data_IF_861003701101
#
_entry.id   IF_861003701101
#
_cell.length_a   1.000
_cell.length_b   1.000
_cell.length_c   1.000
_cell.angle_alpha   90.00
_cell.angle_beta   90.00
_cell.angle_gamma   90.00
#
_symmetry.space_group_name_H-M   'P 1'
#
loop_
_entity.id
_entity.type
_entity.pdbx_description
1 polymer ?
#
# COMPACT_ATOMS: atom_id res chain seq x y z
N UNK A 1 -5.31 -6.13 -12.38
CA UNK A 1 -6.87 -6.85 -11.87
C UNK A 1 -6.60 -8.24 -11.08
N UNK A 2 -7.21 -8.10 -10.15
CA UNK A 2 -7.07 -9.67 -8.99
C UNK A 2 -7.43 -11.37 -9.81
N UNK A 3 -6.48 -12.00 -9.69
CA UNK A 3 -6.31 -13.41 -10.46
C UNK A 3 -8.16 -13.91 -10.75
N UNK A 4 -8.78 -13.75 -9.80
CA UNK A 4 -10.03 -14.12 -10.00
C UNK A 4 -10.89 -13.77 -10.79
N UNK A 5 -11.04 -12.47 -11.27
CA UNK A 5 -11.28 -11.98 -12.73
C UNK A 5 -10.73 -11.91 -13.90
N UNK A 6 -9.36 -13.00 -13.99
CA UNK A 6 -9.49 -13.14 -15.61
C UNK A 6 -9.85 -14.40 -16.14
N UNK A 7 -10.32 -14.85 -17.39
CA UNK A 7 -10.45 -15.89 -18.42
C UNK A 7 -9.26 -16.92 -17.79
N UNK A 8 -10.13 -17.91 -17.26
CA UNK A 8 -9.13 -18.87 -16.61
C UNK A 8 -7.89 -19.24 -17.95
N UNK A 9 -8.75 -19.77 -18.92
CA UNK A 9 -7.68 -19.91 -19.86
C UNK A 9 -6.15 -18.66 -20.44
N UNK A 10 -6.51 -17.78 -19.75
CA UNK A 10 -5.60 -16.76 -19.80
C UNK A 10 -4.73 -16.99 -18.91
N UNK A 11 -4.95 -16.66 -17.73
CA UNK A 11 -4.56 -17.00 -16.58
C UNK A 11 -3.81 -18.30 -16.47
N UNK A 12 -3.88 -19.27 -17.63
CA UNK A 12 -3.23 -19.98 -16.75
C UNK A 12 -1.72 -20.41 -18.03
N UNK A 13 -2.34 -19.34 -19.11
CA UNK A 13 -1.29 -19.33 -20.10
C UNK A 13 -0.22 -17.65 -19.17
N UNK A 14 -0.90 -17.35 -18.43
CA UNK A 14 0.55 -16.31 -18.23
C UNK A 14 0.99 -16.70 -16.53
N UNK A 15 0.17 -17.10 -16.09
CA UNK A 15 0.93 -17.91 -14.69
C UNK A 15 0.78 -18.96 -13.94
N UNK A 16 0.34 -20.10 -14.93
CA UNK A 16 0.69 -21.42 -14.88
C UNK A 16 1.79 -21.91 -14.61
N UNK A 17 2.44 -22.54 -13.37
CA UNK A 17 3.88 -22.84 -13.44
C UNK A 17 4.81 -22.17 -13.26
N UNK A 18 4.26 -20.73 -12.83
CA UNK A 18 5.34 -19.59 -12.14
C UNK A 18 5.17 -19.53 -10.73
N UNK A 19 6.24 -18.48 -10.58
CA UNK A 19 6.01 -17.83 -8.92
C UNK A 19 5.42 -16.64 -9.55
N UNK A 20 4.33 -16.39 -8.86
CA UNK A 20 3.98 -14.91 -9.31
C UNK A 20 4.63 -14.07 -7.80
N UNK A 21 5.06 -13.33 -7.62
CA UNK A 21 5.75 -12.37 -6.72
C UNK A 21 4.96 -11.20 -6.78
N UNK A 22 4.63 -10.57 -5.65
CA UNK A 22 3.98 -9.17 -5.50
C UNK A 22 4.12 -8.33 -4.38
N UNK A 23 3.86 -7.11 -4.03
CA UNK A 23 4.36 -6.14 -3.35
C UNK A 23 3.14 -5.84 -2.09
N UNK A 24 3.36 -6.19 -0.95
CA UNK A 24 2.31 -6.44 0.11
C UNK A 24 2.62 -5.07 0.90
N UNK A 25 1.88 -4.28 1.03
CA UNK A 25 2.26 -2.90 2.04
C UNK A 25 1.19 -2.06 2.78
N UNK A 26 1.71 -2.02 3.95
CA UNK A 26 0.69 -1.44 4.61
C UNK A 26 -0.51 -1.05 4.10
N UNK A 27 -1.69 -0.60 5.02
CA UNK A 27 -3.14 0.05 4.11
C UNK A 27 -3.08 1.43 4.71
N UNK A 28 -2.46 2.36 5.29
CA UNK A 28 -2.49 3.44 5.80
C UNK A 28 -2.01 3.97 5.10
N UNK A 29 -0.40 3.24 4.99
CA UNK A 29 0.76 4.12 4.04
C UNK A 29 0.18 4.10 2.31
N UNK A 30 0.00 2.98 2.09
CA UNK A 30 -1.01 2.96 1.09
C UNK A 30 -1.62 3.85 0.51
N UNK A 31 -2.65 4.11 1.16
CA UNK A 31 -3.38 5.25 0.89
C UNK A 31 -2.83 6.55 1.34
N UNK A 32 -1.82 6.99 2.14
CA UNK A 32 -0.73 8.20 2.18
C UNK A 32 -0.50 8.20 0.74
N UNK A 33 0.20 7.51 0.06
CA UNK A 33 1.29 7.21 -0.88
C UNK A 33 0.19 7.78 -2.05
N UNK A 34 -1.14 6.83 -1.97
CA UNK A 34 -2.39 7.56 -3.07
C UNK A 34 -1.94 9.19 -2.92
N UNK A 35 -2.92 9.38 -2.02
CA UNK A 35 -2.95 11.12 -1.95
C UNK A 35 -1.93 12.04 -1.94
N UNK A 36 -0.18 11.58 -2.23
CA UNK A 36 0.59 12.05 -2.23
C UNK A 36 0.82 12.05 -3.68
N UNK A 37 0.61 11.42 -4.23
CA UNK A 37 0.57 10.84 -5.96
C UNK A 37 -0.39 11.72 -6.40
N UNK A 38 -1.32 12.21 -6.14
CA UNK A 38 -2.28 12.74 -6.57
C UNK A 38 -2.91 12.88 -8.33
N UNK A 39 -2.51 11.86 -8.28
CA UNK A 39 -2.83 10.70 -9.99
C UNK A 39 -4.38 10.68 -10.22
N UNK A 40 -4.57 11.28 -10.99
CA UNK A 40 -6.06 11.26 -11.53
C UNK A 40 -6.25 9.70 -11.83
N UNK A 41 -7.14 9.21 -11.25
CA UNK A 41 -7.48 7.57 -11.79
C UNK A 41 -6.32 6.64 -10.93
N UNK A 42 -5.22 6.81 -9.91
CA UNK A 42 -4.33 6.42 -9.09
C UNK A 42 -4.09 7.09 -7.31
N UNK A 43 -5.64 6.65 -6.98
CA UNK A 43 -6.35 7.06 -5.82
C UNK A 43 -6.95 8.57 -5.66
N UNK A 44 -7.15 9.21 -7.17
CA UNK A 44 -7.94 10.31 -7.77
C UNK A 44 -6.91 11.94 -7.62
N UNK A 45 -7.67 12.52 -7.88
CA UNK A 45 -6.83 13.80 -7.65
C UNK A 45 -8.01 14.90 -6.67
N UNK A 46 -7.53 14.56 -5.37
CA UNK A 46 -8.45 15.81 -4.51
C UNK A 46 -8.01 17.24 -4.65
N UNK A 47 -8.17 18.09 -5.22
CA UNK A 47 -7.46 19.57 -4.83
C UNK A 47 -8.11 19.93 -3.73
N UNK A 48 -9.06 19.74 -2.83
CA UNK A 48 -9.35 20.11 -2.01
C UNK A 48 -8.62 19.73 -0.50
N UNK A 49 -7.53 18.91 -0.67
CA UNK A 49 -6.92 18.17 0.45
C UNK A 49 -5.71 18.11 0.12
N UNK A 50 -5.12 18.16 -1.05
CA UNK A 50 -3.97 18.54 -1.69
C UNK A 50 -3.04 19.36 -1.37
N UNK A 51 -4.09 20.90 -1.36
CA UNK A 51 -3.49 22.38 -1.52
C UNK A 51 -3.66 22.49 0.04
N UNK A 52 -4.21 21.76 1.18
CA UNK A 52 -3.72 21.96 2.53
C UNK A 52 -3.06 20.56 3.43
N UNK A 53 -2.42 19.63 2.33
CA UNK A 53 -1.80 18.85 2.51
C UNK A 53 -3.13 18.34 3.47
N UNK A 54 -4.29 18.09 3.58
CA UNK A 54 -5.09 17.14 4.55
C UNK A 54 -5.04 15.58 3.92
N UNK A 55 -4.23 14.75 4.74
CA UNK A 55 -4.05 13.57 4.44
C UNK A 55 -5.65 12.82 5.07
N UNK A 56 -5.48 13.29 6.05
CA UNK A 56 -6.42 12.90 7.65
C UNK A 56 -7.75 12.60 6.15
N UNK A 57 -8.49 13.94 5.72
CA UNK A 57 -9.60 14.44 5.22
C UNK A 57 -9.80 13.17 3.77
N UNK A 58 -9.03 13.39 3.07
CA UNK A 58 -8.32 12.70 2.30
C UNK A 58 -8.83 11.44 2.08
N UNK A 59 -7.80 10.31 2.74
CA UNK A 59 -8.57 9.05 3.24
C UNK A 59 -9.73 8.98 3.92
N UNK A 60 -10.42 9.43 4.82
CA UNK A 60 -11.34 9.60 4.89
C UNK A 60 -12.68 9.71 3.60
N UNK A 61 -12.38 10.40 2.52
CA UNK A 61 -13.40 10.49 1.83
C UNK A 61 -13.12 9.34 0.54
N UNK A 62 -11.55 9.19 0.44
CA UNK A 62 -11.84 7.23 0.12
C UNK A 62 -11.95 6.36 0.53
N UNK A 63 -11.77 6.13 1.87
CA UNK A 63 -13.01 4.85 2.23
C UNK A 63 -14.73 5.03 2.63
N UNK A 64 -14.68 6.20 3.04
CA UNK A 64 -16.20 6.01 2.60
C UNK A 64 -16.87 5.90 1.20
N UNK A 65 -15.98 6.53 -0.16
CA UNK A 65 -16.53 6.22 -1.11
C UNK A 65 -16.44 4.84 -1.52
N UNK A 66 -15.11 4.27 -1.33
CA UNK A 66 -15.26 2.90 -1.15
C UNK A 66 -16.55 1.95 -0.47
N UNK A 67 -16.63 2.63 0.84
CA UNK A 67 -17.87 1.62 1.45
C UNK A 67 -18.96 2.03 0.91
N UNK A 68 -19.36 2.92 -0.12
CA UNK A 68 -21.08 3.26 -0.82
C UNK A 68 -20.66 2.28 -1.83
N UNK A 69 -19.83 1.50 -2.25
CA UNK A 69 -19.87 0.73 -3.64
C UNK A 69 -18.62 1.25 -4.10
N UNK A 70 -18.13 2.00 -4.23
CA UNK A 70 -16.84 2.60 -4.69
C UNK A 70 -15.84 1.63 -5.15
N UNK A 71 -16.20 0.37 -4.90
CA UNK A 71 -14.51 -0.67 -4.30
C UNK A 71 -13.55 -0.73 -5.99
N UNK A 72 -14.44 -0.89 -6.79
CA UNK A 72 -13.39 -0.42 -8.47
C UNK A 72 -13.65 0.76 -8.57
N UNK A 73 -13.47 2.19 -7.94
CA UNK A 73 -13.13 3.31 -8.55
C UNK A 73 -11.85 3.90 -8.63
N UNK A 74 -11.58 4.69 -9.13
CA UNK A 74 -9.91 5.19 -9.43
C UNK A 74 -9.14 4.53 -10.41
N UNK A 75 -10.08 3.74 -11.15
CA UNK A 75 -9.34 2.75 -12.20
C UNK A 75 -8.88 1.40 -11.22
N UNK A 76 -9.76 1.07 -9.96
CA UNK A 76 -9.33 -0.04 -9.05
C UNK A 76 -8.51 0.02 -8.32
N UNK A 77 -7.70 1.57 -8.10
CA UNK A 77 -6.97 1.66 -7.18
C UNK A 77 -6.85 1.35 -5.61
N UNK A 78 -8.26 1.31 -5.02
CA UNK A 78 -8.63 1.19 -3.76
C UNK A 78 -9.19 -0.46 -3.48
N UNK A 79 -8.93 -1.14 -4.39
CA UNK A 79 -9.30 -2.93 -4.58
C UNK A 79 -7.91 -3.46 -3.06
N UNK A 80 -8.68 -3.80 -2.01
CA UNK A 80 -7.41 -4.71 -0.94
C UNK A 80 -6.71 -5.49 -1.84
N UNK A 81 -5.14 -5.34 -1.17
CA UNK A 81 -4.44 -5.97 -1.75
C UNK A 81 -4.85 -7.88 -1.91
N UNK A 82 -5.07 -8.18 -0.64
CA UNK A 82 -5.73 -9.81 -0.43
C UNK A 82 -5.75 -10.52 -1.83
N UNK A 83 -6.98 -9.38 -2.56
CA UNK A 83 -8.10 -9.74 -3.62
C UNK A 83 -6.58 -10.59 -5.04
N UNK A 84 -5.73 -9.94 -4.98
CA UNK A 84 -4.50 -10.23 -5.85
C UNK A 84 -3.39 -11.68 -5.22
N UNK A 85 -4.38 -12.06 -3.58
CA UNK A 85 -3.35 -13.33 -2.92
C UNK A 85 -4.58 -14.59 -3.48
N UNK A 86 -5.66 -13.96 -3.08
CA UNK A 86 -6.73 -14.83 -2.87
C UNK A 86 -7.28 -15.57 -4.15
N UNK A 87 -6.70 -16.21 -4.99
CA UNK A 87 -6.95 -16.43 -6.34
C UNK A 87 -6.15 -17.87 -6.43
N UNK A 88 -6.60 -18.40 -7.54
CA UNK A 88 -5.66 -20.03 -7.72
C UNK A 88 -4.62 -19.65 -8.54
N UNK A 89 -4.48 -18.40 -9.08
CA UNK A 89 -2.85 -17.95 -9.89
C UNK A 89 -2.90 -16.68 -9.17
N UNK A 90 -3.11 -16.95 -7.91
CA UNK A 90 -2.55 -15.60 -6.99
C UNK A 90 -1.08 -15.00 -6.85
N UNK A 91 -0.70 -13.88 -5.96
CA UNK A 91 0.82 -13.88 -5.16
C UNK A 91 0.76 -15.32 -4.38
N UNK A 92 2.10 -15.96 -4.86
CA UNK A 92 3.03 -16.44 -3.94
C UNK A 92 3.91 -16.47 -3.01
N UNK A 93 4.78 -15.55 -3.79
CA UNK A 93 5.69 -14.67 -2.40
C UNK A 93 5.16 -13.02 -2.60
N UNK A 94 5.44 -12.86 -1.56
CA UNK A 94 4.97 -11.01 -0.76
C UNK A 94 6.35 -10.65 -0.67
N UNK A 95 6.67 -9.41 -1.07
CA UNK A 95 7.62 -9.04 -1.18
C UNK A 95 7.26 -7.70 -0.24
N UNK A 96 8.15 -7.76 0.91
CA UNK A 96 7.37 -6.60 1.96
C UNK A 96 8.03 -5.09 1.49
N UNK A 97 6.91 -4.36 1.90
CA UNK A 97 7.17 -3.28 1.21
C UNK A 97 7.87 -2.22 1.87
N UNK A 98 7.31 -2.43 3.06
CA UNK A 98 8.49 -1.59 4.88
C UNK A 98 9.97 -1.58 4.43
N UNK A 99 10.28 -2.78 3.76
CA UNK A 99 11.61 -2.89 3.83
C UNK A 99 12.07 -2.51 2.15
N UNK A 100 11.60 -1.92 1.37
CA UNK A 100 11.86 -1.90 0.44
C UNK A 100 13.04 -1.15 0.30
N UNK A 101 14.08 -1.16 -0.69
CA UNK A 101 13.99 -1.76 -2.15
C UNK A 101 14.85 -3.25 -1.78
N UNK A 102 15.47 -3.13 0.19
CA UNK A 102 15.51 -4.83 -0.02
C UNK A 102 15.07 -6.20 0.22
N UNK A 103 14.04 -5.75 0.40
CA UNK A 103 13.20 -7.41 0.49
C UNK A 103 13.23 -7.69 -0.96
N UNK A 104 12.92 -6.70 -1.69
CA UNK A 104 12.92 -6.71 -3.39
C UNK A 104 14.14 -7.58 -3.97
N UNK A 105 15.09 -7.18 -3.56
CA UNK A 105 16.69 -7.53 -3.93
C UNK A 105 16.57 -8.99 -3.56
N UNK A 106 16.34 -9.19 -2.22
CA UNK A 106 16.47 -10.46 -1.44
C UNK A 106 15.31 -11.55 -2.45
N UNK A 107 14.46 -11.38 -2.98
CA UNK A 107 13.77 -12.35 -3.81
C UNK A 107 14.51 -12.26 -5.13
N UNK A 108 15.12 -11.28 -5.68
CA UNK A 108 15.86 -11.89 -7.04
C UNK A 108 16.95 -12.49 -6.55
N UNK A 109 17.93 -12.24 -5.53
CA UNK A 109 18.83 -12.62 -5.37
C UNK A 109 18.46 -14.71 -5.09
N UNK A 110 17.42 -14.26 -4.35
CA UNK A 110 16.93 -16.19 -4.22
C UNK A 110 15.93 -16.67 -5.48
N UNK A 111 16.20 -15.94 -6.63
CA UNK A 111 15.92 -16.45 -7.73
C UNK A 111 17.39 -16.51 -8.57
N UNK A 112 18.78 -16.38 -7.96
CA UNK A 112 19.74 -16.03 -9.21
C UNK A 112 19.53 -15.02 -9.89
N UNK A 113 18.93 -13.79 -9.75
CA UNK A 113 18.73 -12.93 -10.42
C UNK A 113 20.12 -12.01 -10.15
N UNK A 114 20.65 -11.39 -11.26
CA UNK A 114 21.68 -10.52 -11.32
C UNK A 114 21.38 -9.31 -11.05
N UNK A 115 19.95 -8.73 -11.01
CA UNK A 115 19.35 -7.12 -10.87
C UNK A 115 18.63 -7.05 -9.29
N UNK A 116 19.09 -5.88 -9.07
CA UNK A 116 19.29 -4.53 -7.94
C UNK A 116 19.15 -3.91 -8.10
N UNK A 117 17.48 -3.23 -7.32
CA UNK A 117 17.25 -1.86 -7.45
C UNK A 117 18.12 -1.18 -6.54
N UNK A 118 18.49 0.15 -6.95
CA UNK A 118 19.48 1.19 -6.36
C UNK A 118 18.52 1.85 -5.42
N UNK A 119 18.70 2.85 -4.52
CA UNK A 119 18.05 3.95 -4.47
C UNK A 119 18.00 5.11 -5.52
N UNK A 120 18.99 5.04 -6.06
CA UNK A 120 18.83 5.94 -7.19
C UNK A 120 18.16 6.06 -8.17
N UNK A 121 17.42 4.61 -8.71
CA UNK A 121 16.47 4.14 -9.30
C UNK A 121 15.11 4.25 -9.17
N UNK A 122 15.19 4.95 -7.85
CA UNK A 122 13.35 4.89 -7.38
C UNK A 122 12.67 6.24 -7.68
N UNK A 123 11.90 6.17 -8.29
CA UNK A 123 10.81 7.01 -8.43
C UNK A 123 9.56 6.74 -8.01
N UNK A 124 9.13 8.12 -7.13
CA UNK A 124 8.06 7.86 -6.07
C UNK A 124 7.50 9.17 -5.91
N UNK A 125 6.07 8.82 -5.13
CA UNK A 125 5.17 10.22 -4.99
C UNK A 125 5.77 11.32 -4.16
N UNK A 126 5.67 12.40 -4.20
CA UNK A 126 6.59 13.18 -3.49
C UNK A 126 5.74 14.71 -3.13
N UNK A 127 4.50 14.87 -3.29
CA UNK A 127 3.83 15.83 -2.99
C UNK A 127 3.49 15.45 -1.22
N UNK A 128 2.93 16.76 -0.65
CA UNK A 128 3.41 16.76 0.86
C UNK A 128 4.15 15.77 1.30
N UNK A 129 5.35 15.88 1.41
CA UNK A 129 6.43 14.64 2.04
C UNK A 129 6.52 14.63 3.40
N UNK A 130 5.82 15.62 4.30
CA UNK A 130 5.84 15.82 5.81
C UNK A 130 4.09 14.90 6.51
N UNK A 131 3.63 14.35 5.61
CA UNK A 131 2.69 14.11 6.12
C UNK A 131 2.59 12.57 5.48
N UNK A 132 2.06 11.77 6.71
CA UNK A 132 2.63 10.16 7.00
C UNK A 132 1.13 9.29 7.61
N UNK A 133 1.37 8.41 7.46
CA UNK A 133 0.20 6.90 8.44
C UNK A 133 0.11 7.46 9.93
N UNK A 134 0.69 8.41 10.20
CA UNK A 134 0.52 8.59 11.59
C UNK A 134 -0.35 9.62 11.94
N UNK A 135 -0.17 10.98 10.88
CA UNK A 135 -1.44 11.50 10.71
C UNK A 135 -2.76 11.47 10.90
N UNK A 136 -2.86 10.17 10.14
CA UNK A 136 -4.42 9.87 10.41
C UNK A 136 -5.46 9.32 11.72
N UNK A 137 -6.55 10.23 12.02
CA UNK A 137 -6.97 10.25 13.02
C UNK A 137 -7.49 8.82 13.44
N UNK A 138 -8.39 8.49 14.40
CA UNK A 138 -9.08 7.33 15.10
C UNK A 138 -9.91 7.05 13.91
N UNK A 139 -11.18 7.67 13.29
CA UNK A 139 -12.24 7.64 12.22
C UNK A 139 -11.38 7.45 11.18
N UNK A 140 -10.43 7.92 10.27
CA UNK A 140 -9.79 7.74 9.31
C UNK A 140 -9.22 5.97 9.72
N UNK A 141 -8.56 5.53 10.90
CA UNK A 141 -8.07 4.28 10.69
C UNK A 141 -8.69 3.20 10.95
N UNK A 142 -10.05 3.29 11.62
CA UNK A 142 -11.22 2.72 11.82
C UNK A 142 -11.97 2.18 10.66
N UNK A 143 -11.73 3.20 9.49
CA UNK A 143 -12.55 3.24 8.03
C UNK A 143 -11.27 2.16 7.33
N UNK A 144 -10.13 2.53 7.49
CA UNK A 144 -9.08 1.91 6.74
C UNK A 144 -9.26 0.29 7.23
N UNK A 145 -9.00 -0.03 8.65
CA UNK A 145 -9.32 -1.45 9.50
C UNK A 145 -10.74 -2.07 8.46
N UNK A 146 -11.66 -1.35 8.49
CA UNK A 146 -12.64 -1.99 7.60
C UNK A 146 -12.55 -2.39 6.35
N UNK A 147 -12.19 -1.72 5.86
CA UNK A 147 -11.91 -1.83 4.10
C UNK A 147 -10.89 -3.25 3.80
N UNK A 148 -9.68 -2.94 4.71
CA UNK A 148 -8.59 -3.39 4.63
C UNK A 148 -8.16 -4.55 5.53
N UNK A 149 -8.85 -5.38 6.45
CA UNK A 149 -8.59 -5.85 7.34
C UNK A 149 -7.84 -7.06 7.06
N UNK A 150 -8.19 -7.67 5.33
CA UNK A 150 -7.74 -8.87 5.04
C UNK A 150 -6.23 -8.85 4.79
N UNK A 151 -6.00 -7.39 4.32
CA UNK A 151 -4.38 -6.78 3.84
C UNK A 151 -3.45 -6.88 5.05
N UNK A 152 -3.88 -6.56 6.54
CA UNK A 152 -3.46 -6.70 7.74
C UNK A 152 -3.11 -8.18 8.08
N UNK A 153 -4.12 -8.87 8.03
CA UNK A 153 -3.86 -10.17 8.50
C UNK A 153 -2.79 -10.82 7.39
N UNK A 154 -2.92 -10.53 6.21
CA UNK A 154 -1.53 -10.98 5.30
C UNK A 154 -0.49 -10.53 5.91
N UNK A 155 -0.09 -8.98 5.90
CA UNK A 155 0.89 -8.70 6.48
C UNK A 155 1.50 -9.02 7.85
N UNK A 156 0.64 -9.49 9.11
CA UNK A 156 0.89 -10.28 10.14
C UNK A 156 1.64 -11.68 9.71
N UNK A 157 0.56 -11.76 8.82
CA UNK A 157 0.96 -13.96 8.39
C UNK A 157 2.47 -13.82 7.64
N UNK A 158 2.74 -12.79 6.91
CA UNK A 158 4.04 -12.85 5.55
C UNK A 158 4.95 -12.33 6.49
N UNK A 159 5.07 -11.54 7.35
CA UNK A 159 6.29 -10.64 7.88
C UNK A 159 6.40 -10.41 9.75
N UNK A 160 4.95 -11.05 9.95
CA UNK A 160 4.79 -10.87 11.56
C UNK A 160 4.37 -9.35 12.28
N UNK A 161 4.44 -8.22 11.02
CA UNK A 161 3.41 -7.19 11.48
C UNK A 161 2.00 -7.11 11.71
N UNK A 162 1.98 -7.73 12.63
CA UNK A 162 0.46 -8.06 13.82
C UNK A 162 -0.21 -6.24 14.58
N UNK A 163 0.33 -5.80 14.29
CA UNK A 163 -0.29 -4.33 15.25
C UNK A 163 -0.65 -3.55 14.55
N UNK A 164 -2.07 -3.74 13.96
CA UNK A 164 -2.90 -3.05 12.97
C UNK A 164 -2.63 -1.64 13.62
N UNK A 165 -2.68 -1.05 14.41
CA UNK A 165 -2.59 0.30 15.13
C UNK A 165 -0.99 1.23 14.60
N UNK A 166 -0.10 0.29 14.39
CA UNK A 166 1.47 1.14 14.07
C UNK A 166 1.18 1.41 13.02
N UNK A 167 1.36 2.97 12.92
CA UNK A 167 1.95 3.83 11.76
C UNK A 167 3.15 3.29 11.41
N UNK A 168 3.31 3.09 9.47
CA UNK A 168 4.38 3.52 9.31
C UNK A 168 5.24 3.94 7.98
N UNK A 169 6.36 4.05 7.56
CA UNK A 169 6.59 4.53 6.61
C UNK A 169 7.58 3.87 5.65
N UNK A 170 8.21 3.97 4.61
CA UNK A 170 9.39 3.26 3.44
C UNK A 170 10.05 4.19 4.14
N UNK A 171 11.29 3.73 4.96
CA UNK A 171 12.62 4.39 5.39
C UNK A 171 13.69 3.86 4.48
N UNK A 172 13.44 3.46 3.39
CA UNK A 172 14.28 3.03 2.41
C UNK A 172 14.47 3.61 1.03
N UNK A 173 12.97 4.11 1.17
CA UNK A 173 12.30 5.27 -0.10
C UNK A 173 12.83 6.61 -0.26
N UNK A 174 13.31 7.74 -0.66
CA UNK A 174 13.25 8.81 -0.51
C UNK A 174 11.92 9.50 -0.42
N UNK A 175 11.95 9.99 0.41
CA UNK A 175 10.53 10.82 0.89
C UNK A 175 9.73 10.81 1.18
N UNK A 176 9.65 9.04 1.20
CA UNK A 176 8.25 8.44 1.51
C UNK A 176 8.10 8.49 3.25
N UNK A 177 8.90 9.00 3.90
CA UNK A 177 9.09 8.65 5.63
C UNK A 177 8.83 11.08 5.65
N UNK A 178 8.64 11.63 6.57
CA UNK A 178 8.62 12.36 7.20
C UNK A 178 10.40 12.85 7.57
N UNK A 179 10.47 14.20 7.23
CA UNK A 179 12.02 14.70 7.77
C UNK A 179 12.34 14.30 9.02
N UNK A 180 11.44 14.83 9.43
CA UNK A 180 11.69 14.06 11.14
C UNK A 180 10.34 13.04 11.67
N UNK A 181 10.94 12.11 11.08
CA UNK A 181 9.81 10.51 11.43
C UNK A 181 9.77 10.69 12.96
N UNK A 182 11.09 10.80 13.61
CA UNK A 182 11.33 10.27 15.03
C UNK A 182 10.40 11.54 15.52
N UNK A 183 10.21 12.83 15.22
CA UNK A 183 9.56 13.46 16.33
C UNK A 183 7.80 13.37 15.86
N UNK A 184 7.61 13.08 15.02
CA UNK A 184 6.35 12.31 14.54
C UNK A 184 5.81 11.26 14.96
N UNK A 185 6.83 10.25 15.12
CA UNK A 185 6.44 8.77 15.71
C UNK A 185 5.81 9.04 17.37
N UNK A 186 6.72 10.21 17.86
CA UNK A 186 5.63 10.38 18.85
C UNK A 186 4.76 11.04 19.17
N UNK A 187 4.25 11.70 18.42
CA UNK A 187 2.59 12.29 17.79
C UNK A 187 1.81 11.53 17.61
N UNK A 188 2.05 10.54 17.02
CA UNK A 188 1.78 9.52 16.18
C UNK A 188 0.02 9.27 16.39
N UNK A 189 -1.11 9.02 16.02
CA UNK A 189 -2.39 8.88 16.90
C UNK A 189 -2.62 6.81 16.90
N UNK A 190 -2.76 7.02 18.40
CA UNK A 190 -3.06 5.61 18.01
C UNK A 190 -4.25 5.27 18.92
N UNK A 191 -5.16 4.55 17.97
CA UNK A 191 -6.61 3.89 18.27
C UNK A 191 -6.89 2.50 18.44
N UNK A 192 -7.19 2.64 19.91
CA UNK A 192 -7.26 1.10 20.44
C UNK A 192 -8.52 0.24 19.54
#
# INVERSE_FOLDING_TARGET
TPGKYWPQALADKYFNNKHVFGMLRDPYERLVAFFRGNIKGYGGAYPEFINTCDVNGAVKQMMRKYLAGGMYAENCTFVPQAEYFDSPNGITVAVDNRRFPESANELFAARNSTWRIKTEDLIHVWYCPEVWAGDLDCEAKALVRQVYARDFELLCKHFGYCDTDESCCIKGVPYMCPSDLAAKEKTATRCP
#
